data_IF_889987451488
#
_entry.id   IF_889987451488
#
_cell.length_a   1.000
_cell.length_b   1.000
_cell.length_c   1.000
_cell.angle_alpha   90.00
_cell.angle_beta   90.00
_cell.angle_gamma   90.00
#
_symmetry.space_group_name_H-M   'P 1'
#
loop_
_entity.id
_entity.type
_entity.pdbx_description
1 polymer ?
#
# COMPACT_ATOMS: atom_id res chain seq x y z
N UNK A 1 -6.59 1.92 -47.91
CA UNK A 1 -7.42 1.02 -47.23
C UNK A 1 -7.26 1.23 -46.08
N UNK A 2 -8.62 1.90 -45.52
CA UNK A 2 -8.87 2.56 -44.27
C UNK A 2 -9.19 1.00 -43.28
N UNK A 3 -8.25 0.82 -42.40
CA UNK A 3 -8.72 -0.34 -41.37
C UNK A 3 -9.54 0.51 -40.40
N UNK A 4 -11.08 -0.32 -40.77
CA UNK A 4 -11.96 0.10 -39.69
C UNK A 4 -11.28 -0.53 -38.31
N UNK A 5 -11.28 0.28 -37.57
CA UNK A 5 -10.60 -0.39 -35.64
C UNK A 5 -12.53 -0.96 -35.55
N UNK A 6 -12.98 -1.85 -35.83
CA UNK A 6 -13.78 -2.34 -35.04
C UNK A 6 -13.72 -2.72 -33.74
N UNK A 7 -14.55 -1.38 -32.78
CA UNK A 7 -14.30 -1.40 -31.10
C UNK A 7 -15.53 -2.40 -31.03
N UNK A 8 -15.31 -3.51 -29.80
CA UNK A 8 -16.16 -3.86 -29.50
C UNK A 8 -16.85 -3.31 -28.74
N UNK A 9 -18.07 -3.20 -28.29
CA UNK A 9 -19.26 -2.97 -27.59
C UNK A 9 -19.35 -2.59 -26.35
N UNK A 10 -19.10 -1.87 -25.69
CA UNK A 10 -19.08 -1.96 -24.12
C UNK A 10 -20.68 -2.93 -23.67
N UNK A 11 -20.25 -3.79 -22.83
CA UNK A 11 -20.84 -4.59 -22.53
C UNK A 11 -22.26 -4.02 -21.60
N UNK A 12 -23.82 -4.16 -22.01
CA UNK A 12 -24.72 -3.46 -21.26
C UNK A 12 -24.38 -3.40 -19.21
N UNK A 13 -24.26 -4.51 -19.00
CA UNK A 13 -23.72 -4.64 -17.97
C UNK A 13 -22.90 -3.78 -17.20
N UNK A 14 -21.71 -3.36 -17.55
CA UNK A 14 -20.90 -2.47 -17.49
C UNK A 14 -21.00 -0.96 -17.66
N UNK A 15 -21.93 -0.90 -19.05
CA UNK A 15 -22.36 0.33 -19.32
C UNK A 15 -23.12 0.81 -17.66
N UNK A 16 -24.11 -0.18 -17.62
CA UNK A 16 -25.16 0.27 -16.35
C UNK A 16 -24.21 0.54 -15.18
N UNK A 17 -23.47 -0.28 -14.56
CA UNK A 17 -22.28 -0.66 -13.30
C UNK A 17 -21.82 1.62 -13.47
N UNK A 18 -21.04 1.75 -14.49
CA UNK A 18 -20.92 3.29 -15.25
C UNK A 18 -21.55 3.90 -14.96
N UNK A 19 -22.91 4.04 -15.59
CA UNK A 19 -23.88 5.07 -15.57
C UNK A 19 -24.96 5.18 -13.90
N UNK A 20 -24.13 4.19 -13.13
CA UNK A 20 -24.58 4.44 -11.70
C UNK A 20 -23.34 5.38 -10.78
N UNK A 21 -25.05 6.18 -9.82
CA UNK A 21 -24.23 7.49 -9.47
C UNK A 21 -23.13 7.09 -8.20
N UNK A 22 -22.84 5.96 -7.64
CA UNK A 22 -22.59 5.25 -6.89
C UNK A 22 -20.43 5.41 -7.71
N UNK A 23 -20.48 4.76 -9.05
CA UNK A 23 -19.38 5.00 -9.70
C UNK A 23 -18.55 5.82 -9.73
N UNK A 24 -18.93 7.08 -9.70
CA UNK A 24 -17.47 8.24 -9.47
C UNK A 24 -16.71 8.01 -8.20
N UNK A 25 -17.67 7.95 -7.50
CA UNK A 25 -17.16 8.15 -5.86
C UNK A 25 -16.35 7.03 -5.69
N UNK A 26 -17.03 5.53 -6.28
CA UNK A 26 -15.97 4.14 -5.78
C UNK A 26 -14.39 4.09 -6.68
N UNK A 27 -14.95 4.68 -7.38
CA UNK A 27 -13.69 4.64 -8.59
C UNK A 27 -12.80 5.49 -8.09
N UNK A 28 -13.18 6.49 -7.90
CA UNK A 28 -11.84 7.80 -7.07
C UNK A 28 -11.77 7.29 -5.86
N UNK A 29 -12.40 6.47 -5.12
CA UNK A 29 -11.74 5.72 -3.54
C UNK A 29 -10.29 5.07 -4.20
N UNK A 30 -10.77 4.15 -4.93
CA UNK A 30 -10.31 2.90 -5.46
C UNK A 30 -9.20 3.46 -5.92
N UNK A 31 -9.27 4.69 -6.68
CA UNK A 31 -7.81 5.10 -7.69
C UNK A 31 -6.75 5.96 -6.78
N UNK A 32 -7.34 6.58 -6.01
CA UNK A 32 -6.25 7.23 -4.59
C UNK A 32 -5.49 5.99 -3.62
N UNK A 33 -6.41 4.30 -4.06
CA UNK A 33 -5.38 3.66 -3.30
C UNK A 33 -6.16 3.29 -1.37
N UNK A 34 -7.46 3.54 -1.87
CA UNK A 34 -8.20 3.55 -0.85
C UNK A 34 -9.36 2.00 -0.74
N UNK A 35 -8.98 1.09 0.35
CA UNK A 35 -9.97 0.32 0.40
C UNK A 35 -11.34 0.30 0.78
N UNK A 36 -12.26 -0.48 0.35
CA UNK A 36 -13.74 -0.07 0.76
C UNK A 36 -13.95 -1.01 1.16
N UNK A 37 -14.48 -1.31 2.57
CA UNK A 37 -14.42 -2.20 3.85
C UNK A 37 -15.92 -2.10 3.66
N UNK A 38 -16.58 -3.32 4.57
CA UNK A 38 -18.00 -3.95 4.96
C UNK A 38 -18.17 -2.65 5.98
N UNK A 39 -18.40 -1.85 6.44
CA UNK A 39 -19.00 -0.63 7.00
C UNK A 39 -18.74 0.52 5.59
N UNK A 40 -18.82 0.40 4.65
CA UNK A 40 -19.22 1.66 3.27
C UNK A 40 -20.45 0.14 2.96
N UNK A 41 -21.68 0.32 3.41
CA UNK A 41 -22.77 -0.76 3.08
C UNK A 41 -22.65 -0.43 1.34
N UNK A 42 -23.23 1.07 0.81
CA UNK A 42 -23.45 1.43 -0.68
C UNK A 42 -22.58 0.96 -1.39
N UNK A 43 -20.62 1.90 -1.04
CA UNK A 43 -20.16 1.25 -2.20
C UNK A 43 -19.53 -0.14 -2.11
N UNK A 44 -19.43 -0.76 -1.07
CA UNK A 44 -19.41 -1.87 -1.06
C UNK A 44 -20.31 -3.12 -1.91
N UNK A 45 -21.78 -3.04 -0.99
CA UNK A 45 -22.57 -3.60 -2.35
C UNK A 45 -22.94 -3.51 -3.57
N UNK A 46 -22.45 -1.89 -4.00
CA UNK A 46 -22.19 -1.62 -5.49
C UNK A 46 -21.14 -2.51 -6.34
N UNK A 47 -19.58 -2.80 -5.56
CA UNK A 47 -18.89 -3.08 -6.04
C UNK A 47 -19.00 -4.85 -6.41
N UNK A 48 -20.03 -5.27 -5.01
CA UNK A 48 -20.18 -7.15 -5.14
C UNK A 48 -20.82 -6.91 -6.15
N UNK A 49 -22.08 -6.05 -6.49
CA UNK A 49 -23.11 -6.41 -7.62
C UNK A 49 -22.33 -6.16 -8.88
N UNK A 50 -21.13 -5.46 -9.35
CA UNK A 50 -20.96 -5.47 -10.66
C UNK A 50 -19.24 -5.79 -10.36
N UNK A 51 -18.79 -6.91 -9.45
CA UNK A 51 -17.00 -6.83 -9.20
C UNK A 51 -16.88 -7.50 -10.84
N UNK A 52 -17.41 -8.40 -11.35
CA UNK A 52 -16.90 -8.68 -12.64
C UNK A 52 -16.61 -7.96 -13.91
N UNK A 53 -17.84 -7.11 -14.39
CA UNK A 53 -17.78 -6.05 -14.87
C UNK A 53 -16.41 -4.82 -14.72
N UNK A 54 -16.56 -4.69 -13.52
CA UNK A 54 -15.29 -3.79 -12.92
C UNK A 54 -14.23 -4.46 -13.18
N UNK A 55 -13.88 -5.83 -12.65
CA UNK A 55 -12.39 -6.05 -12.69
C UNK A 55 -12.08 -6.65 -14.64
N UNK A 56 -12.75 -6.39 -15.21
CA UNK A 56 -12.67 -6.35 -16.41
C UNK A 56 -12.26 -4.60 -16.79
N UNK A 57 -12.97 -3.75 -16.39
CA UNK A 57 -12.77 -2.26 -16.74
C UNK A 57 -11.32 -1.94 -15.98
N UNK A 58 -11.26 -2.23 -15.08
CA UNK A 58 -9.73 -2.26 -14.20
C UNK A 58 -8.95 -2.40 -15.01
N UNK A 59 -8.72 -3.64 -15.37
CA UNK A 59 -8.03 -4.79 -16.41
C UNK A 59 -7.14 -3.89 -17.48
N UNK A 60 -8.21 -2.83 -17.85
CA UNK A 60 -7.75 -1.85 -19.49
C UNK A 60 -6.51 -0.54 -18.82
N UNK A 61 -6.60 -0.68 -17.28
CA UNK A 61 -5.12 0.13 -16.87
C UNK A 61 -4.17 -0.39 -16.10
N UNK A 62 -4.07 -1.52 -16.13
CA UNK A 62 -3.37 -2.58 -15.85
C UNK A 62 -3.14 -2.79 -14.50
N UNK A 63 -4.63 -3.00 -13.85
CA UNK A 63 -5.17 -2.84 -12.38
C UNK A 63 -5.83 -3.89 -11.97
N UNK A 64 -5.68 -4.61 -11.03
CA UNK A 64 -6.61 -5.87 -11.04
C UNK A 64 -7.76 -5.00 -9.50
N UNK A 65 -8.80 -5.14 -9.75
CA UNK A 65 -9.83 -5.34 -8.52
C UNK A 65 -9.65 -6.36 -7.81
N UNK A 66 -9.17 -6.53 -6.48
CA UNK A 66 -9.46 -7.54 -5.41
C UNK A 66 -10.41 -7.17 -4.34
N UNK A 67 -11.13 -8.85 -4.19
CA UNK A 67 -11.56 -8.84 -3.09
C UNK A 67 -10.92 -9.86 -2.40
N UNK A 68 -10.70 -9.36 -0.87
CA UNK A 68 -9.83 -9.79 -0.05
C UNK A 68 -10.72 -10.81 0.70
N UNK A 69 -10.33 -11.77 1.32
CA UNK A 69 -10.83 -13.13 2.28
C UNK A 69 -11.48 -12.00 3.58
N UNK A 70 -11.24 -11.47 3.54
CA UNK A 70 -12.33 -10.63 4.44
C UNK A 70 -13.01 -9.58 4.30
N UNK A 71 -13.11 -9.54 2.86
CA UNK A 71 -14.73 -9.24 2.11
C UNK A 71 -14.15 -7.88 1.74
N UNK A 72 -13.20 -6.59 2.17
CA UNK A 72 -13.42 -5.42 1.48
C UNK A 72 -12.09 -5.65 0.28
N UNK A 73 -12.65 -4.28 -0.50
CA UNK A 73 -11.65 -4.33 -2.14
C UNK A 73 -10.80 -3.14 -2.25
N UNK A 74 -9.76 -3.34 -2.76
CA UNK A 74 -8.75 -2.54 -3.36
C UNK A 74 -8.50 -2.75 -5.06
N UNK A 75 -7.29 -2.11 -5.38
CA UNK A 75 -6.86 -1.73 -6.66
C UNK A 75 -5.30 -2.57 -6.16
N UNK A 76 -4.88 -3.65 -7.19
CA UNK A 76 -3.80 -3.96 -7.06
C UNK A 76 -3.18 -3.70 -8.50
N UNK A 77 -1.89 -2.62 -8.31
CA UNK A 77 -1.27 -1.95 -9.80
C UNK A 77 -0.38 -3.58 -10.07
N UNK A 78 -0.33 -3.36 -11.34
CA UNK A 78 0.32 -4.48 -11.73
C UNK A 78 1.86 -3.77 -12.32
N UNK A 79 3.03 -4.50 -12.69
CA UNK A 79 3.70 -3.45 -13.06
C UNK A 79 3.93 -2.28 -14.46
N UNK A 80 3.09 -2.14 -15.13
CA UNK A 80 3.01 -1.34 -16.32
C UNK A 80 1.70 -0.80 -15.66
N UNK A 81 1.18 -0.60 -14.76
CA UNK A 81 0.37 0.27 -14.57
C UNK A 81 -0.32 1.64 -14.82
N UNK A 82 -1.29 2.21 -15.61
CA UNK A 82 -1.66 3.10 -15.84
C UNK A 82 -2.26 4.25 -14.52
N UNK A 83 -2.26 3.57 -13.84
CA UNK A 83 -3.04 4.46 -12.42
C UNK A 83 -1.47 4.68 -11.54
N UNK A 84 -1.29 6.07 -11.42
CA UNK A 84 -0.57 6.02 -10.37
C UNK A 84 -0.11 5.28 -9.13
N UNK A 85 0.56 5.01 -8.25
CA UNK A 85 1.17 3.92 -6.96
C UNK A 85 1.17 5.16 -6.29
N UNK A 86 0.55 4.63 -4.68
CA UNK A 86 0.72 4.49 -3.68
C UNK A 86 1.75 3.58 -2.97
N UNK A 87 2.86 4.06 -2.66
CA UNK A 87 4.14 3.47 -1.90
C UNK A 87 4.05 3.77 -0.16
N UNK A 88 4.23 3.01 0.48
CA UNK A 88 4.14 3.03 1.65
C UNK A 88 5.65 3.11 2.09
N UNK A 89 5.97 4.10 2.93
CA UNK A 89 7.23 4.14 3.53
C UNK A 89 7.53 2.71 4.63
N UNK A 90 8.70 2.32 5.04
CA UNK A 90 8.89 1.35 6.23
C UNK A 90 8.92 1.51 7.13
N UNK A 91 8.26 2.44 7.62
CA UNK A 91 7.54 3.33 9.20
C UNK A 91 6.25 2.81 8.60
N UNK A 92 5.43 3.42 7.92
CA UNK A 92 4.20 3.27 7.61
C UNK A 92 3.71 1.91 7.21
N UNK A 93 4.52 0.86 6.64
CA UNK A 93 4.53 -0.78 6.68
C UNK A 93 4.87 -1.26 7.88
N UNK A 94 5.38 -0.65 8.60
CA UNK A 94 5.94 -0.80 10.02
C UNK A 94 4.20 -0.89 11.18
N UNK A 95 4.11 0.66 11.07
CA UNK A 95 2.96 0.62 11.80
C UNK A 95 1.58 -0.12 11.08
N UNK A 96 1.74 -0.28 9.96
CA UNK A 96 0.66 -0.93 9.75
C UNK A 96 0.61 -2.57 10.18
N UNK A 97 1.99 -3.04 10.48
CA UNK A 97 2.14 -4.30 10.84
C UNK A 97 1.34 -4.60 12.37
N UNK A 98 2.01 -3.42 13.32
CA UNK A 98 1.39 -3.41 14.34
C UNK A 98 0.14 -3.30 14.66
N UNK A 99 -0.62 -2.04 13.69
CA UNK A 99 -2.04 -2.12 13.83
C UNK A 99 -2.80 -3.86 13.37
N UNK A 100 -2.51 -4.50 12.89
CA UNK A 100 -2.62 -5.65 12.17
C UNK A 100 -2.66 -6.72 13.86
N UNK A 101 -1.42 -6.71 13.94
CA UNK A 101 -1.19 -7.08 15.60
C UNK A 101 -2.70 -7.03 16.15
N UNK A 102 -2.78 -5.34 16.69
CA UNK A 102 -3.32 -5.15 17.99
C UNK A 102 -4.69 -5.26 17.27
N UNK A 103 -5.24 -5.20 16.16
CA UNK A 103 -6.34 -5.89 15.77
C UNK A 103 -6.73 -7.30 15.95
N UNK A 104 -6.04 -8.11 16.24
CA UNK A 104 -5.97 -9.70 16.16
C UNK A 104 -5.46 -10.03 17.66
N UNK A 105 -5.17 -9.15 18.81
CA UNK A 105 -5.24 -9.29 20.02
C UNK A 105 -6.54 -9.74 21.12
N UNK A 106 -6.56 -10.35 21.66
CA UNK A 106 -7.82 -10.90 22.66
C UNK A 106 -8.24 -10.24 23.20
N UNK A 107 -7.34 -9.18 23.86
CA UNK A 107 -7.98 -8.43 25.25
C UNK A 107 -7.87 -6.96 24.74
N UNK A 108 -7.51 -6.61 23.41
CA UNK A 108 -8.45 -5.49 22.16
C UNK A 108 -10.01 -5.76 22.42
N UNK A 109 -10.09 -7.25 21.46
CA UNK A 109 -11.63 -7.54 21.22
C UNK A 109 -12.52 -7.22 22.45
N UNK A 110 -12.28 -7.26 23.62
CA UNK A 110 -12.43 -6.43 24.84
C UNK A 110 -13.17 -5.53 25.14
N UNK A 111 -12.23 -4.75 24.66
CA UNK A 111 -12.24 -2.96 24.32
C UNK A 111 -13.08 -2.58 23.25
N UNK A 112 -13.62 -3.02 22.82
CA UNK A 112 -14.34 -2.42 21.69
C UNK A 112 -13.59 -2.11 19.86
N UNK A 113 -12.23 -2.71 20.57
CA UNK A 113 -11.41 -2.29 19.10
C UNK A 113 -10.82 -0.90 18.95
N UNK A 114 -11.22 -0.13 19.75
CA UNK A 114 -11.33 1.37 20.12
C UNK A 114 -9.70 1.52 20.75
N UNK A 115 -8.76 2.36 19.69
CA UNK A 115 -7.54 2.42 19.79
C UNK A 115 -6.87 4.40 20.04
N UNK A 116 -6.06 4.33 20.49
CA UNK A 116 -5.38 5.76 20.56
C UNK A 116 -4.13 5.55 19.31
N UNK A 117 -3.47 6.52 19.41
CA UNK A 117 -2.45 7.10 18.39
C UNK A 117 -1.27 6.85 19.57
N UNK A 118 -1.05 6.83 20.70
CA UNK A 118 -0.37 6.08 21.61
C UNK A 118 -0.01 5.23 22.24
N UNK A 119 -1.51 4.76 22.36
CA UNK A 119 -1.26 2.84 22.11
C UNK A 119 -0.36 2.19 21.19
N UNK A 120 -0.41 2.85 20.35
CA UNK A 120 0.16 2.03 18.61
C UNK A 120 1.35 2.85 19.04
N UNK A 121 1.96 3.78 19.36
CA UNK A 121 3.60 4.70 19.29
C UNK A 121 4.16 3.41 20.47
N UNK A 122 3.54 2.95 21.74
CA UNK A 122 3.81 2.05 22.45
C UNK A 122 4.04 0.77 22.27
N UNK A 123 3.16 0.09 21.43
CA UNK A 123 3.51 -1.30 21.01
C UNK A 123 4.17 -1.06 19.64
N UNK A 124 4.39 -0.02 19.18
CA UNK A 124 5.63 -0.03 18.11
C UNK A 124 7.12 -0.29 18.78
N UNK A 125 7.32 0.59 20.35
CA UNK A 125 8.58 0.63 20.56
C UNK A 125 8.63 -0.67 21.25
N UNK A 126 7.66 -1.43 21.68
CA UNK A 126 7.56 -2.94 22.91
C UNK A 126 8.17 -3.80 21.53
N UNK A 127 7.52 -3.71 19.99
CA UNK A 127 7.42 -4.66 19.07
C UNK A 127 8.97 -4.25 18.03
N UNK A 128 9.94 -3.29 18.25
CA UNK A 128 10.59 -2.88 17.09
C UNK A 128 12.07 -2.44 18.06
N UNK A 129 12.99 -2.54 17.54
CA UNK A 129 14.32 -2.03 18.24
C UNK A 129 14.26 -0.34 18.00
N UNK A 130 13.97 0.16 19.15
CA UNK A 130 13.92 2.06 19.24
C UNK A 130 14.86 2.62 18.26
N UNK A 131 16.46 1.96 18.53
CA UNK A 131 17.51 2.58 17.58
C UNK A 131 17.50 2.29 16.11
N UNK A 132 16.65 1.07 15.79
CA UNK A 132 16.23 0.76 14.19
C UNK A 132 15.40 1.57 13.59
N UNK A 133 14.62 2.10 14.60
CA UNK A 133 12.94 3.04 14.23
C UNK A 133 13.20 4.42 14.32
N UNK A 134 14.49 4.93 15.39
CA UNK A 134 15.07 6.54 14.88
C UNK A 134 15.65 6.53 13.78
N UNK A 135 16.27 5.69 13.34
CA UNK A 135 17.51 5.18 11.80
C UNK A 135 16.35 5.23 11.08
N UNK A 136 14.94 4.76 10.67
CA UNK A 136 14.12 4.97 9.97
C UNK A 136 13.64 6.24 9.59
N UNK A 137 13.76 7.19 10.53
CA UNK A 137 12.93 8.87 11.00
C UNK A 137 14.20 9.24 10.04
N UNK A 138 15.37 8.94 10.83
CA UNK A 138 16.81 10.04 10.36
C UNK A 138 17.66 9.31 10.78
N UNK A 139 18.80 8.90 9.61
CA UNK A 139 19.75 8.16 9.56
C UNK A 139 20.84 8.48 10.38
N UNK A 140 21.42 9.56 10.94
CA UNK A 140 22.16 10.69 11.68
C UNK A 140 21.43 10.35 12.85
N UNK A 141 20.47 9.85 13.47
CA UNK A 141 19.51 9.74 14.93
C UNK A 141 20.56 9.84 15.72
N UNK A 142 20.85 10.38 16.69
CA UNK A 142 21.70 10.33 18.26
C UNK A 142 21.02 9.53 19.84
N UNK A 143 19.19 9.36 19.02
CA UNK A 143 18.53 9.38 20.25
C UNK A 143 18.11 10.00 21.12
N UNK A 144 18.42 11.63 20.50
CA UNK A 144 18.05 13.00 21.41
C UNK A 144 16.15 12.80 21.83
N UNK A 145 16.26 13.30 22.49
CA UNK A 145 14.46 13.91 22.95
C UNK A 145 13.86 14.33 21.80
N UNK A 146 14.90 15.00 21.19
CA UNK A 146 14.37 15.81 19.64
C UNK A 146 14.11 14.66 18.31
N UNK A 147 14.72 13.61 18.32
CA UNK A 147 14.39 12.37 17.54
C UNK A 147 13.02 11.53 18.01
N UNK A 148 13.08 11.33 19.35
CA UNK A 148 11.68 10.82 19.89
C UNK A 148 10.45 11.32 19.40
N UNK A 149 10.80 12.92 19.56
CA UNK A 149 9.75 13.67 19.29
C UNK A 149 9.18 13.20 17.83
N UNK A 150 10.57 13.51 16.71
CA UNK A 150 10.15 13.19 15.24
C UNK A 150 9.70 12.30 15.03
N UNK A 151 9.77 10.88 15.39
CA UNK A 151 9.26 9.57 15.40
C UNK A 151 8.12 9.58 15.85
N UNK A 152 7.51 10.04 17.21
CA UNK A 152 6.02 9.96 17.12
C UNK A 152 4.87 10.94 15.78
N UNK A 153 6.07 12.08 15.89
CA UNK A 153 5.34 12.76 14.59
C UNK A 153 4.99 12.29 13.22
N UNK A 154 5.93 11.62 13.11
CA UNK A 154 6.33 10.24 11.40
C UNK A 154 5.06 9.05 12.00
N UNK A 155 5.33 8.87 12.97
CA UNK A 155 4.01 7.99 13.06
C UNK A 155 2.76 7.97 13.48
N UNK A 156 2.22 9.01 14.05
CA UNK A 156 0.72 10.35 13.65
C UNK A 156 1.04 10.30 12.71
N UNK A 157 1.36 10.58 11.34
CA UNK A 157 1.43 11.01 9.86
C UNK A 157 1.17 9.56 9.49
N UNK A 158 1.60 8.68 9.74
CA UNK A 158 1.63 7.12 9.23
C UNK A 158 0.40 6.45 9.68
N UNK A 159 -0.23 6.99 10.73
CA UNK A 159 -1.62 6.79 10.95
C UNK A 159 -2.71 7.49 10.48
N UNK A 160 -2.69 8.76 10.02
CA UNK A 160 -3.16 9.32 9.52
C UNK A 160 -3.30 9.00 7.75
N UNK A 161 -2.00 8.76 7.21
CA UNK A 161 -2.22 8.38 6.01
C UNK A 161 -3.04 6.81 5.73
N UNK A 162 -2.79 5.99 6.90
CA UNK A 162 -3.01 4.72 7.06
C UNK A 162 -4.98 5.02 6.61
N UNK A 163 -5.49 5.91 7.92
CA UNK A 163 -6.82 6.31 7.96
C UNK A 163 -7.26 6.77 6.33
N UNK A 164 -6.78 7.96 5.42
CA UNK A 164 -6.78 8.14 4.08
C UNK A 164 -7.05 6.86 3.09
N UNK A 165 -6.12 6.07 3.64
CA UNK A 165 -6.77 4.30 2.77
C UNK A 165 -7.50 3.74 3.12
N UNK A 166 -8.19 4.06 4.13
CA UNK A 166 -9.10 3.02 4.71
C UNK A 166 -9.13 2.31 5.59
N UNK A 167 -8.34 2.13 6.15
CA UNK A 167 -7.60 0.86 7.16
C UNK A 167 -8.30 1.07 8.45
N UNK A 168 -8.54 2.62 8.76
CA UNK A 168 -8.78 2.97 10.14
C UNK A 168 -9.80 4.39 9.39
N UNK A 169 -11.00 3.76 10.43
CA UNK A 169 -11.94 5.09 11.01
C UNK A 169 -11.83 5.58 12.27
N UNK A 170 -12.27 6.88 12.03
CA UNK A 170 -12.50 7.65 13.33
C UNK A 170 -13.60 7.72 13.74
N UNK A 171 -13.47 7.12 15.37
CA UNK A 171 -14.41 7.53 16.07
C UNK A 171 -15.18 8.87 16.01
N UNK A 172 -16.59 9.04 15.99
CA UNK A 172 -17.50 10.54 15.90
C UNK A 172 -17.41 10.64 17.58
N UNK A 173 -16.76 10.63 18.04
CA UNK A 173 -16.37 11.29 19.55
C UNK A 173 -15.47 12.62 19.29
N UNK A 174 -16.03 13.63 19.44
CA UNK A 174 -15.45 14.78 18.88
C UNK A 174 -13.76 14.98 19.71
N UNK A 175 -13.38 14.88 20.51
CA UNK A 175 -12.24 15.20 21.12
C UNK A 175 -11.10 14.48 21.80
N UNK A 176 -11.08 12.70 20.80
CA UNK A 176 -10.48 11.97 21.47
C UNK A 176 -9.23 11.34 20.73
N UNK A 177 -9.27 11.94 19.48
CA UNK A 177 -7.79 11.20 18.63
C UNK A 177 -8.58 9.40 18.53
N UNK A 178 -9.16 9.33 18.87
CA UNK A 178 -9.68 7.64 18.87
C UNK A 178 -10.08 7.23 17.78
N UNK A 179 -9.86 5.75 17.45
CA UNK A 179 -10.05 5.38 15.98
C UNK A 179 -10.42 3.79 16.58
N UNK A 180 -11.18 2.98 15.11
CA UNK A 180 -11.24 1.89 15.02
C UNK A 180 -10.72 1.24 14.04
N UNK A 181 -9.97 0.27 14.30
CA UNK A 181 -9.23 -0.38 12.94
C UNK A 181 -10.13 -1.93 11.88
N UNK A 182 -10.20 -1.13 10.68
CA UNK A 182 -10.77 -2.18 9.79
C UNK A 182 -10.04 -3.35 9.42
N UNK A 183 -10.98 -4.08 8.70
CA UNK A 183 -10.36 -5.72 8.21
C UNK A 183 -9.55 -5.31 7.04
N UNK A 184 -8.94 -3.86 6.75
CA UNK A 184 -8.31 -3.39 5.11
C UNK A 184 -7.09 -3.87 6.13
N UNK A 185 -7.07 -3.45 7.41
CA UNK A 185 -5.47 -3.67 8.08
C UNK A 185 -4.92 -5.07 7.96
N UNK A 186 -5.50 -6.26 7.28
CA UNK A 186 -5.17 -8.02 7.16
C UNK A 186 -3.83 -7.71 5.93
N UNK A 187 -4.53 -6.73 4.96
CA UNK A 187 -3.00 -6.54 3.92
C UNK A 187 -1.53 -6.40 4.33
N UNK A 188 -1.81 -5.68 5.45
CA UNK A 188 -0.22 -6.05 5.98
C UNK A 188 0.01 -7.75 6.97
N UNK A 189 -1.38 -8.16 6.74
CA UNK A 189 -1.18 -9.42 7.42
C UNK A 189 -1.31 -10.80 6.78
N UNK A 190 -1.74 -10.63 5.71
CA UNK A 190 -2.17 -11.67 4.52
C UNK A 190 -0.90 -12.97 4.74
N UNK A 191 0.14 -12.57 4.79
CA UNK A 191 1.45 -13.64 5.28
C UNK A 191 1.48 -14.20 6.42
N UNK A 192 0.79 -14.20 7.42
CA UNK A 192 0.38 -14.97 8.12
C UNK A 192 -0.87 -15.88 8.29
N UNK A 193 -2.03 -15.38 6.89
CA UNK A 193 -2.72 -16.36 7.44
C UNK A 193 -2.82 -17.80 6.25
N UNK A 194 -1.82 -17.61 5.41
CA UNK A 194 -1.67 -18.52 3.88
C UNK A 194 -0.62 -19.72 4.83
N UNK A 195 0.14 -19.56 6.11
CA UNK A 195 0.87 -20.74 6.02
C UNK A 195 2.06 -21.08 5.49
N UNK A 196 1.99 -19.78 4.40
CA UNK A 196 3.26 -19.76 3.33
C UNK A 196 4.73 -19.25 4.27
N UNK A 197 5.55 -19.60 4.00
CA UNK A 197 6.91 -19.46 4.71
C UNK A 197 6.97 -17.69 4.53
N UNK A 198 6.98 -17.10 5.40
CA UNK A 198 6.88 -15.61 5.44
C UNK A 198 8.25 -14.95 4.58
N UNK A 199 9.01 -15.65 4.31
CA UNK A 199 10.40 -15.32 3.26
C UNK A 199 9.94 -15.36 1.81
N UNK A 200 9.00 -16.72 1.59
CA UNK A 200 8.42 -16.38 0.61
C UNK A 200 7.04 -15.39 0.04
N UNK A 201 6.67 -15.42 1.22
CA UNK A 201 5.74 -14.24 1.30
C UNK A 201 6.04 -12.80 0.37
N UNK A 202 7.10 -12.47 1.66
CA UNK A 202 7.77 -11.38 1.63
C UNK A 202 8.24 -10.95 -0.09
N UNK A 203 9.39 -12.27 -0.22
CA UNK A 203 9.21 -12.00 -2.16
C UNK A 203 8.32 -11.56 -2.97
N UNK A 204 7.41 -12.70 -2.86
CA UNK A 204 6.12 -12.36 -3.69
C UNK A 204 5.58 -10.83 -3.66
N UNK A 205 5.78 -10.32 -2.43
CA UNK A 205 5.41 -8.79 -2.94
C UNK A 205 6.21 -7.64 -3.01
N UNK A 206 7.35 -8.15 -3.17
CA UNK A 206 8.24 -7.58 -3.45
C UNK A 206 8.50 -7.53 -5.02
N UNK A 207 8.43 -8.53 -5.66
CA UNK A 207 8.21 -8.75 -7.30
C UNK A 207 6.96 -8.72 -7.42
N UNK A 208 6.10 -8.80 -6.61
CA UNK A 208 4.61 -7.94 -7.61
C UNK A 208 4.99 -6.09 -7.11
N UNK A 209 5.80 -5.92 -6.40
CA UNK A 209 5.56 -4.35 -6.23
C UNK A 209 4.97 -3.77 -5.26
N UNK A 210 4.71 -4.78 -4.34
CA UNK A 210 3.53 -4.06 -3.63
C UNK A 210 4.24 -3.20 -2.80
N UNK A 211 5.52 -4.07 -2.15
CA UNK A 211 6.70 -3.48 -1.23
C UNK A 211 7.87 -3.25 -1.84
N UNK A 212 8.53 -1.99 -1.51
CA UNK A 212 9.93 -1.85 -1.78
C UNK A 212 10.44 -1.61 -0.52
N UNK A 213 11.51 -2.90 -0.48
CA UNK A 213 12.66 -3.14 0.87
C UNK A 213 13.87 -2.18 0.21
N UNK A 214 14.66 -1.98 1.61
CA UNK A 214 15.59 -1.10 1.32
C UNK A 214 17.04 -1.63 0.31
N UNK A 215 17.17 -2.61 0.51
CA UNK A 215 17.97 -4.01 -0.05
C UNK A 215 17.39 -4.00 -1.97
N UNK A 216 16.08 -3.72 -2.53
CA UNK A 216 15.77 -4.44 -3.53
C UNK A 216 15.90 -2.64 -4.39
N UNK A 217 16.23 -1.68 -3.49
CA UNK A 217 16.75 -0.24 -3.86
C UNK A 217 18.37 -0.08 -4.52
N UNK A 218 18.92 -0.88 -3.25
CA UNK A 218 20.52 -1.17 -3.69
C UNK A 218 20.90 -2.02 -4.97
N UNK A 219 20.12 -3.26 -5.28
CA UNK A 219 20.57 -4.03 -6.43
C UNK A 219 19.93 -3.32 -7.84
N UNK A 220 19.69 -2.17 -8.10
CA UNK A 220 19.07 -1.42 -9.12
C UNK A 220 20.41 -0.23 -9.22
N UNK A 221 21.31 -0.12 -8.13
CA UNK A 221 22.12 1.03 -8.37
C UNK A 221 23.90 0.34 -8.82
N UNK A 222 23.52 -1.01 -8.13
CA UNK A 222 25.08 -1.56 -8.96
C UNK A 222 25.08 -1.98 -10.10
N UNK A 223 24.04 -2.28 -11.04
CA UNK A 223 24.14 -2.37 -12.19
C UNK A 223 23.98 -1.12 -13.23
N UNK A 224 24.32 -0.06 -12.64
CA UNK A 224 24.51 1.00 -13.46
C UNK A 224 25.46 1.88 -13.39
N UNK A 225 26.81 1.22 -12.92
CA UNK A 225 28.20 1.79 -12.71
C UNK A 225 29.22 0.74 -13.57
N UNK A 226 28.73 -0.21 -14.41
CA UNK A 226 29.64 -1.07 -14.92
C UNK A 226 29.60 -0.67 -16.62
N UNK A 227 29.09 0.38 -16.97
CA UNK A 227 29.02 0.47 -18.41
C UNK A 227 29.27 1.60 -19.16
N UNK A 228 30.28 2.55 -18.00
CA UNK A 228 31.14 3.73 -18.50
C UNK A 228 32.90 3.75 -18.62
N UNK A 229 32.94 2.14 -18.75
CA UNK A 229 34.89 1.88 -18.32
C UNK A 229 35.15 1.30 -19.67
N UNK A 230 34.14 1.22 -20.74
CA UNK A 230 34.57 0.32 -21.81
C UNK A 230 34.82 0.74 -23.14
N UNK A 231 34.70 2.27 -23.16
CA UNK A 231 35.11 3.32 -24.75
C UNK A 231 36.27 4.53 -24.25
N UNK A 232 37.28 4.19 -24.16
CA UNK A 232 38.55 5.02 -24.33
C UNK A 232 40.09 4.25 -24.29
N UNK A 233 40.17 3.18 -25.29
CA UNK A 233 41.38 2.64 -25.52
C UNK A 233 41.26 2.40 -27.28
N UNK A 234 41.05 3.06 -28.22
CA UNK A 234 41.36 3.24 -29.51
C UNK A 234 41.40 3.97 -30.05
N UNK A 235 42.32 4.71 -29.86
CA UNK A 235 43.13 6.21 -31.28
C UNK A 235 44.36 6.78 -30.91
N UNK A 236 45.51 6.20 -31.42
CA UNK A 236 46.46 7.09 -31.37
C UNK A 236 47.48 6.04 -32.10
N UNK A 237 47.31 5.77 -33.04
CA UNK A 237 49.25 5.82 -34.05
C UNK A 237 48.97 5.81 -35.90
N UNK A 238 49.09 7.07 -35.94
CA UNK A 238 49.44 7.47 -37.61
C UNK A 238 50.20 8.52 -37.63
N UNK A 239 51.39 8.98 -37.27
CA UNK A 239 51.67 10.01 -38.30
C UNK A 239 53.53 9.35 -38.51
N UNK A 240 54.04 9.13 -39.34
CA UNK A 240 55.16 9.99 -39.83
C UNK A 240 55.91 8.67 -41.18
N UNK A 241 55.80 8.73 -42.19
CA UNK A 241 57.64 9.09 -43.28
C UNK A 241 56.32 9.57 -44.39
#
# INVERSE_FOLDING_TARGET
MSETTSYEPIPTKLATAIANPLFPVVDSQLRSGRHISLDQLEPHAFLLDFQTELELFYRRYNVELIRAPEGFFYLRPKATTLIARSVLSELEMLVGKVLCYLYLSPERLAQQGIFTVQEVYDELLNLADENKLLKAVNQRSSGSDLDKQKLAEKVRAAISRLRRLGMLQTVRDQHSGKFVISEAVFRFGAEVRSGEDLQAAQLRLIREGEIATPDSLQVNNDNNENDEDELEENNFEEGEA
#
